data_IF_514114408650
#
_entry.id   IF_514114408650
#
_cell.length_a   1.000
_cell.length_b   1.000
_cell.length_c   1.000
_cell.angle_alpha   90.00
_cell.angle_beta   90.00
_cell.angle_gamma   90.00
#
_symmetry.space_group_name_H-M   'P 1'
#
loop_
_entity.id
_entity.type
_entity.pdbx_description
1 polymer ?
#
# COMPACT_ATOMS: atom_id res chain seq x y z
N UNK A 1 11.20 -2.60 12.43
CA UNK A 1 9.84 -2.36 12.90
C UNK A 1 8.68 -3.09 12.51
N UNK A 2 7.75 -3.76 13.21
CA UNK A 2 7.05 -4.48 12.74
C UNK A 2 5.67 -3.85 11.99
N UNK A 3 5.42 -2.69 11.64
CA UNK A 3 5.00 -1.84 10.65
C UNK A 3 4.85 -1.58 9.12
N UNK A 4 6.17 -2.20 8.77
CA UNK A 4 6.69 -2.71 7.45
C UNK A 4 5.58 -3.95 7.12
N UNK A 5 5.67 -4.95 7.95
CA UNK A 5 5.41 -5.89 7.89
C UNK A 5 3.78 -6.27 7.43
N UNK A 6 2.99 -5.30 8.36
CA UNK A 6 2.00 -5.54 8.54
C UNK A 6 1.16 -4.32 7.26
N UNK A 7 2.16 -3.18 6.99
CA UNK A 7 1.72 -2.67 5.50
C UNK A 7 1.60 -4.04 4.48
N UNK A 8 2.74 -4.73 4.15
CA UNK A 8 2.92 -5.70 3.18
C UNK A 8 1.54 -6.50 2.98
N UNK A 9 1.19 -7.29 4.34
CA UNK A 9 0.32 -8.09 4.98
C UNK A 9 -0.55 -7.43 4.07
N UNK A 10 -1.57 -6.36 4.75
CA UNK A 10 -2.29 -5.23 4.36
C UNK A 10 -2.63 -4.61 2.80
N UNK A 11 -1.63 -4.71 1.76
CA UNK A 11 -1.88 -4.54 1.01
C UNK A 11 -2.14 -5.92 -0.01
N UNK A 12 -1.90 -7.18 0.34
CA UNK A 12 -1.79 -7.99 -0.42
C UNK A 12 -3.43 -8.64 0.04
N UNK A 13 -4.41 -8.30 1.48
CA UNK A 13 -5.47 -9.32 1.45
C UNK A 13 -6.23 -7.94 1.67
N UNK A 14 -5.88 -6.66 1.46
CA UNK A 14 -6.95 -5.62 1.19
C UNK A 14 -7.19 -4.50 -0.12
N UNK A 15 -6.24 -4.62 -0.28
CA UNK A 15 -5.96 -3.61 -1.87
C UNK A 15 -5.76 -4.65 -3.64
N UNK A 16 -4.67 -5.35 -3.15
CA UNK A 16 -4.61 -6.06 -4.60
C UNK A 16 -6.26 -6.62 -4.97
N UNK A 17 -7.07 -7.36 -4.35
CA UNK A 17 -8.16 -7.68 -4.59
C UNK A 17 -8.83 -6.87 -5.72
N UNK A 18 -9.24 -5.62 -5.50
CA UNK A 18 -9.58 -4.43 -5.95
C UNK A 18 -9.19 -4.09 -7.36
N UNK A 19 -7.93 -4.27 -7.07
CA UNK A 19 -6.99 -3.57 -8.39
C UNK A 19 -7.26 -5.04 -9.53
N UNK A 20 -6.67 -6.61 -8.88
CA UNK A 20 -6.82 -7.80 -10.11
C UNK A 20 -8.59 -7.90 -10.35
N UNK A 21 -9.60 -7.29 -9.74
CA UNK A 21 -11.01 -7.38 -10.09
C UNK A 21 -11.31 -6.68 -11.15
N UNK A 22 -10.33 -5.26 -11.38
CA UNK A 22 -10.00 -4.55 -12.55
C UNK A 22 -9.39 -4.67 -13.62
N UNK A 23 -8.88 -5.58 -13.73
CA UNK A 23 -7.66 -5.64 -14.81
C UNK A 23 -7.75 -6.83 -15.76
N UNK A 24 -7.42 -6.22 -17.23
CA UNK A 24 -7.67 -6.99 -18.48
C UNK A 24 -6.66 -8.00 -18.54
N UNK A 25 -6.96 -9.22 -18.18
CA UNK A 25 -6.36 -10.49 -17.96
C UNK A 25 -7.05 -11.55 -18.91
N UNK A 26 -6.16 -12.44 -19.38
CA UNK A 26 -6.91 -12.98 -20.21
C UNK A 26 -7.67 -14.57 -19.23
N UNK A 27 -7.23 -14.49 -18.16
CA UNK A 27 -7.29 -15.64 -17.29
C UNK A 27 -7.75 -14.93 -16.17
N UNK A 28 -8.59 -15.62 -15.21
CA UNK A 28 -8.07 -14.91 -13.63
C UNK A 28 -6.49 -15.92 -13.05
N UNK A 29 -6.70 -17.15 -13.45
CA UNK A 29 -5.62 -17.86 -13.40
C UNK A 29 -4.01 -17.30 -13.43
N UNK A 30 -4.11 -16.48 -14.55
CA UNK A 30 -2.90 -15.82 -15.37
C UNK A 30 -2.88 -14.17 -14.49
N UNK A 31 -4.11 -14.07 -14.16
CA UNK A 31 -4.01 -12.58 -12.95
C UNK A 31 -3.25 -13.02 -11.55
N UNK A 32 -3.56 -14.14 -11.50
CA UNK A 32 -3.27 -14.90 -9.99
C UNK A 32 -1.76 -14.83 -10.08
N UNK A 33 -1.07 -15.09 -10.70
CA UNK A 33 0.02 -15.79 -11.05
C UNK A 33 1.25 -14.42 -11.06
N UNK A 34 0.33 -12.93 -11.93
CA UNK A 34 1.14 -11.87 -11.98
C UNK A 34 1.03 -11.62 -10.78
N UNK A 35 -0.29 -11.37 -9.72
CA UNK A 35 -0.01 -11.16 -8.10
C UNK A 35 0.99 -11.57 -7.72
N UNK A 36 0.90 -13.26 -8.01
CA UNK A 36 1.98 -13.73 -6.69
C UNK A 36 3.64 -13.35 -6.98
N UNK A 37 3.75 -13.05 -8.39
CA UNK A 37 5.56 -12.36 -9.00
C UNK A 37 5.34 -11.15 -8.35
N UNK A 38 4.34 -10.40 -8.51
CA UNK A 38 4.68 -8.63 -8.11
C UNK A 38 4.79 -8.75 -6.52
N UNK A 39 3.83 -9.51 -5.67
CA UNK A 39 4.18 -9.26 -4.26
C UNK A 39 5.73 -10.00 -3.69
N UNK A 40 5.82 -11.27 -4.44
CA UNK A 40 7.16 -11.64 -4.49
C UNK A 40 8.37 -10.45 -4.72
N UNK A 41 8.32 -9.87 -5.77
CA UNK A 41 9.36 -8.71 -6.06
C UNK A 41 9.44 -7.68 -5.35
N UNK A 42 8.06 -7.32 -4.52
CA UNK A 42 8.03 -6.02 -3.76
C UNK A 42 8.48 -6.40 -2.70
N UNK A 43 8.10 -8.01 -1.93
CA UNK A 43 8.41 -8.42 -0.32
C UNK A 43 10.06 -8.90 -0.47
N UNK A 44 10.53 -9.65 -1.67
CA UNK A 44 11.68 -10.22 -0.98
C UNK A 44 12.88 -9.26 -2.13
N UNK A 45 12.75 -8.61 -2.99
CA UNK A 45 13.97 -8.10 -3.53
C UNK A 45 13.53 -6.39 -3.18
N UNK A 46 12.50 -5.45 -3.24
CA UNK A 46 12.37 -4.25 -2.86
C UNK A 46 12.68 -4.30 -1.64
N UNK A 47 12.32 -4.54 -0.56
CA UNK A 47 12.20 -4.58 0.82
C UNK A 47 13.73 -5.41 1.24
N UNK A 48 14.36 -6.08 0.75
CA UNK A 48 15.74 -6.64 1.20
C UNK A 48 16.33 -5.56 0.86
N UNK A 49 16.36 -4.95 -0.20
CA UNK A 49 17.15 -4.02 -1.03
C UNK A 49 17.30 -2.81 0.42
N UNK A 50 16.14 -2.73 0.38
CA UNK A 50 16.08 -1.06 1.59
C UNK A 50 16.62 -1.32 2.45
N UNK A 51 16.24 -2.54 2.97
CA UNK A 51 16.93 -3.14 4.43
C UNK A 51 18.60 -3.21 4.48
N UNK A 52 19.26 -3.90 3.30
CA UNK A 52 20.65 -3.65 3.52
C UNK A 52 20.99 -2.17 2.91
N UNK A 53 20.71 -1.06 2.49
CA UNK A 53 20.93 -0.09 1.96
C UNK A 53 20.99 0.58 3.20
N UNK A 54 20.31 0.35 4.32
CA UNK A 54 20.12 1.08 5.52
C UNK A 54 21.53 0.60 6.73
N UNK A 55 21.43 -1.43 6.55
CA UNK A 55 22.31 -1.85 7.54
C UNK A 55 23.69 -1.41 6.71
N UNK A 56 23.70 -1.90 5.56
CA UNK A 56 25.64 -1.36 4.98
C UNK A 56 26.06 -0.15 5.75
N UNK A 57 25.24 1.16 5.41
CA UNK A 57 25.28 2.27 6.07
C UNK A 57 25.55 2.87 7.03
N UNK A 58 24.88 1.48 8.06
CA UNK A 58 25.64 2.07 9.66
C UNK A 58 24.78 3.06 10.21
N UNK A 59 23.28 3.51 9.59
CA UNK A 59 22.90 4.51 9.53
C UNK A 59 21.40 4.34 11.06
N UNK A 60 21.03 2.91 11.25
CA UNK A 60 20.33 2.48 12.02
C UNK A 60 21.02 3.44 13.31
N UNK A 61 22.14 3.90 13.89
CA UNK A 61 22.11 4.34 15.27
C UNK A 61 22.28 5.58 15.20
N UNK A 62 21.41 6.35 14.71
CA UNK A 62 21.30 7.30 14.18
C UNK A 62 20.06 8.22 15.13
N UNK A 63 19.10 6.57 15.15
CA UNK A 63 17.75 6.84 16.32
C UNK A 63 16.81 7.73 15.12
N UNK A 64 16.69 7.85 13.73
CA UNK A 64 16.27 8.37 12.89
C UNK A 64 14.82 6.86 12.29
N UNK A 65 13.77 7.21 12.46
CA UNK A 65 13.18 6.09 11.47
C UNK A 65 12.34 6.39 10.37
N UNK A 66 11.79 5.25 10.21
CA UNK A 66 10.93 5.32 8.49
C UNK A 66 11.67 6.04 7.47
N UNK A 67 11.12 7.03 6.76
CA UNK A 67 11.59 7.39 5.59
C UNK A 67 12.85 8.31 5.97
N UNK A 68 12.82 8.87 6.84
CA UNK A 68 14.40 9.84 7.63
C UNK A 68 15.33 8.96 7.57
N UNK A 69 15.32 7.77 8.00
CA UNK A 69 16.48 6.52 8.03
C UNK A 69 16.86 6.25 6.92
N UNK A 70 15.73 5.83 5.50
CA UNK A 70 16.17 5.71 4.29
C UNK A 70 16.59 7.20 3.45
N UNK A 71 16.55 8.48 3.93
CA UNK A 71 17.08 9.57 3.62
C UNK A 71 18.66 9.84 4.22
N UNK A 72 18.65 9.16 5.36
CA UNK A 72 19.88 9.36 5.88
C UNK A 72 21.25 8.04 5.36
N UNK A 73 20.24 7.33 4.79
CA UNK A 73 21.29 5.87 4.35
C UNK A 73 21.59 6.71 2.67
N UNK A 74 20.66 6.80 2.06
CA UNK A 74 21.28 7.59 0.66
C UNK A 74 22.18 8.51 0.72
N UNK A 75 21.98 9.45 1.72
CA UNK A 75 22.96 10.73 1.84
C UNK A 75 24.08 10.44 2.43
N UNK A 76 24.45 9.12 3.12
CA UNK A 76 25.75 8.76 3.37
C UNK A 76 26.53 8.01 2.16
N UNK A 77 25.70 7.58 1.58
CA UNK A 77 25.91 7.21 0.38
C UNK A 77 26.44 7.62 -1.01
N UNK A 78 25.51 8.06 -1.01
CA UNK A 78 25.74 9.59 -2.41
C UNK A 78 25.18 10.79 -2.30
N UNK A 79 25.49 11.57 -0.63
CA UNK A 79 25.81 12.84 -0.54
C UNK A 79 24.48 13.68 -1.07
N UNK A 80 24.68 14.74 -1.09
CA UNK A 80 23.54 15.60 -1.24
C UNK A 80 22.70 14.81 -2.61
N UNK A 81 22.95 14.56 -3.53
CA UNK A 81 21.99 13.87 -4.60
C UNK A 81 21.45 12.71 -4.01
N UNK A 82 21.54 12.11 -2.94
CA UNK A 82 20.75 10.86 -2.78
C UNK A 82 19.73 11.64 -1.43
N UNK A 83 19.69 12.55 -1.17
CA UNK A 83 18.52 13.50 -0.46
C UNK A 83 17.60 13.59 -1.79
N UNK A 84 17.96 14.43 -2.65
CA UNK A 84 17.30 15.20 -3.88
C UNK A 84 16.78 13.71 -4.56
N UNK A 85 17.32 12.62 -4.74
CA UNK A 85 16.80 11.16 -5.17
C UNK A 85 15.35 10.63 -4.61
N UNK A 86 15.59 10.69 -3.41
CA UNK A 86 14.76 10.44 -2.11
C UNK A 86 13.38 10.80 -2.51
N UNK A 87 13.63 12.20 -2.23
CA UNK A 87 12.67 13.30 -2.28
C UNK A 87 12.25 13.08 -3.77
N UNK A 88 12.14 13.12 -4.58
CA UNK A 88 11.72 12.85 -5.82
C UNK A 88 11.12 11.10 -6.03
N UNK A 89 11.66 10.60 -5.27
CA UNK A 89 10.74 9.01 -5.88
C UNK A 89 9.63 9.04 -4.12
N UNK A 90 9.90 9.72 -3.67
CA UNK A 90 9.03 10.06 -2.38
C UNK A 90 7.47 10.68 -2.77
N UNK A 91 7.97 11.39 -3.87
CA UNK A 91 6.92 12.49 -4.57
C UNK A 91 6.01 12.13 -5.72
N UNK A 92 6.90 10.94 -6.46
CA UNK A 92 5.75 10.16 -7.06
C UNK A 92 5.27 9.11 -6.54
N UNK A 93 5.78 8.41 -5.36
CA UNK A 93 5.17 6.82 -4.66
C UNK A 93 4.29 7.89 -3.83
N UNK A 94 3.99 9.04 -3.30
CA UNK A 94 2.87 9.94 -2.74
C UNK A 94 2.06 10.18 -3.44
N UNK A 95 2.15 10.06 -5.09
CA UNK A 95 1.36 10.66 -6.01
C UNK A 95 0.59 9.32 -6.44
N UNK A 96 1.36 8.59 -6.85
CA UNK A 96 0.47 7.01 -7.37
C UNK A 96 -0.29 6.87 -6.14
N UNK A 97 0.64 6.61 -4.82
CA UNK A 97 -0.31 6.08 -3.46
C UNK A 97 -1.64 6.71 -3.48
N UNK A 98 -1.80 7.84 -3.46
CA UNK A 98 -2.72 8.76 -3.29
C UNK A 98 -3.87 8.86 -4.07
N UNK A 99 -3.55 8.49 -5.91
CA UNK A 99 -4.29 8.17 -6.63
C UNK A 99 -4.99 6.87 -7.03
N UNK A 100 -4.06 5.73 -6.72
CA UNK A 100 -4.83 4.86 -6.32
C UNK A 100 -5.60 4.52 -5.11
N UNK A 101 -5.19 4.81 -4.19
CA UNK A 101 -6.10 4.88 -3.16
C UNK A 101 -7.65 5.11 -3.29
N UNK A 102 -7.85 6.77 -3.58
CA UNK A 102 -8.88 7.56 -4.27
C UNK A 102 -9.18 6.53 -5.43
N UNK A 103 -8.84 5.95 -6.26
CA UNK A 103 -9.91 5.37 -7.26
C UNK A 103 -10.17 4.36 -6.49
N UNK A 104 -9.80 3.09 -5.33
CA UNK A 104 -10.85 2.16 -4.70
C UNK A 104 -11.80 2.41 -4.17
N UNK A 105 -11.74 3.37 -3.11
CA UNK A 105 -12.59 4.50 -2.43
C UNK A 105 -13.52 4.73 -3.40
N UNK A 106 -13.36 5.61 -4.69
CA UNK A 106 -14.75 5.72 -5.56
C UNK A 106 -15.13 4.68 -6.09
N UNK A 107 -14.24 3.50 -6.52
CA UNK A 107 -15.05 2.50 -7.11
C UNK A 107 -16.50 2.03 -6.00
N UNK A 108 -16.09 1.64 -4.83
CA UNK A 108 -16.79 1.36 -3.66
C UNK A 108 -18.16 1.68 -3.41
N UNK A 109 -17.62 3.18 -3.43
CA UNK A 109 -18.56 4.50 -3.14
C UNK A 109 -19.56 4.83 -4.32
N UNK A 110 -18.99 4.29 -5.32
CA UNK A 110 -20.16 4.51 -6.90
C UNK A 110 -20.42 3.09 -6.82
N UNK A 111 -20.53 1.96 -6.15
CA UNK A 111 -21.09 0.77 -6.22
C UNK A 111 -21.89 1.19 -5.29
N UNK A 112 -21.93 1.44 -3.63
CA UNK A 112 -23.01 1.69 -2.70
C UNK A 112 -23.94 1.96 -2.48
N UNK A 113 -23.62 3.90 -3.30
CA UNK A 113 -24.26 5.30 -3.31
C UNK A 113 -24.76 5.70 -4.53
N UNK A 114 -24.21 4.82 -5.73
CA UNK A 114 -24.30 5.62 -7.13
C UNK A 114 -22.88 7.11 -7.56
N UNK A 115 -23.31 7.37 -8.50
CA UNK A 115 -22.57 8.38 -9.28
C UNK A 115 -22.38 9.68 -8.51
N UNK A 116 -23.82 10.17 -8.35
CA UNK A 116 -23.76 11.47 -7.30
C UNK A 116 -22.90 11.35 -5.81
N UNK A 117 -22.66 10.49 -5.47
CA UNK A 117 -21.87 10.06 -4.40
C UNK A 117 -20.43 10.17 -4.53
N UNK A 118 -19.93 10.00 -5.42
CA UNK A 118 -18.67 9.51 -6.02
C UNK A 118 -18.12 11.29 -6.09
N UNK A 119 -18.33 12.15 -6.32
CA UNK A 119 -18.19 13.66 -6.48
C UNK A 119 -18.01 14.52 -4.87
N UNK A 120 -19.00 13.65 -4.11
CA UNK A 120 -19.02 14.17 -2.62
C UNK A 120 -17.65 13.19 -2.09
N UNK A 121 -17.09 12.09 -2.47
CA UNK A 121 -16.46 11.32 -2.19
C UNK A 121 -15.09 11.95 -2.01
N UNK A 122 -14.92 12.42 -3.42
CA UNK A 122 -13.75 13.13 -4.02
C UNK A 122 -13.27 14.35 -3.31
N UNK A 123 -14.33 15.39 -3.06
CA UNK A 123 -14.00 16.62 -2.66
C UNK A 123 -13.97 16.12 -0.86
N UNK A 124 -14.25 15.30 -0.30
CA UNK A 124 -14.19 14.72 1.01
C UNK A 124 -12.42 14.04 0.97
N UNK A 125 -12.37 13.26 0.02
CA UNK A 125 -10.84 13.00 0.11
C UNK A 125 -9.96 13.89 0.16
N UNK A 126 -10.06 15.29 -0.82
CA UNK A 126 -9.07 16.22 -0.93
C UNK A 126 -9.32 16.87 0.44
N UNK A 127 -10.28 17.11 1.28
CA UNK A 127 -10.68 17.97 2.38
C UNK A 127 -9.35 16.90 3.45
N UNK A 128 -9.95 15.95 3.55
CA UNK A 128 -8.94 15.31 4.88
C UNK A 128 -7.51 14.82 3.92
N UNK A 129 -7.01 15.05 2.59
CA UNK A 129 -5.84 14.92 2.34
C UNK A 129 -4.65 16.77 3.08
N UNK A 130 -5.81 17.70 2.84
CA UNK A 130 -5.14 18.84 3.29
C UNK A 130 -5.21 18.48 5.13
N UNK A 131 -6.21 18.36 5.51
CA UNK A 131 -6.49 18.32 7.04
C UNK A 131 -5.12 17.68 8.01
N UNK A 132 -5.09 16.21 6.77
CA UNK A 132 -4.00 14.84 7.28
C UNK A 132 -2.73 15.30 7.21
N UNK A 133 -2.38 16.55 6.41
CA UNK A 133 -1.16 17.17 5.66
C UNK A 133 -0.84 17.86 7.18
N UNK A 134 -1.62 18.61 8.06
CA UNK A 134 -1.56 19.08 8.87
C UNK A 134 -1.02 18.37 10.43
N UNK A 135 -1.93 17.37 10.36
CA UNK A 135 -2.08 16.70 11.53
C UNK A 135 -0.18 15.97 11.86
N UNK A 136 -0.11 15.24 13.64
CA UNK A 136 1.24 14.98 13.99
C UNK A 136 1.32 13.74 13.33
N UNK A 137 2.61 13.12 13.11
CA UNK A 137 2.80 12.07 12.50
C UNK A 137 2.36 10.68 12.70
N UNK A 138 2.75 10.73 14.33
CA UNK A 138 2.15 9.68 15.31
C UNK A 138 0.44 9.58 15.25
N UNK A 139 -0.21 10.23 15.07
CA UNK A 139 -1.38 10.52 14.81
C UNK A 139 -2.39 9.67 14.07
N UNK A 140 -1.50 10.23 12.66
CA UNK A 140 -1.98 9.58 10.94
C UNK A 140 -1.46 8.47 11.39
N UNK A 141 0.08 7.59 11.92
CA UNK A 141 -0.07 6.08 11.79
C UNK A 141 -1.02 5.60 12.74
N UNK A 142 -0.97 6.21 14.09
CA UNK A 142 -2.56 5.52 14.69
C UNK A 142 -3.61 5.05 14.05
N UNK A 143 -3.98 6.48 13.51
CA UNK A 143 -5.83 6.16 13.24
C UNK A 143 -5.61 5.17 11.74
N UNK A 144 -4.50 4.85 10.79
CA UNK A 144 -3.56 4.15 9.58
C UNK A 144 -3.79 3.04 10.43
N UNK A 145 -3.74 2.75 11.31
CA UNK A 145 -3.41 1.09 11.73
C UNK A 145 -4.40 0.49 11.98
N UNK A 146 -5.38 1.69 12.91
CA UNK A 146 -7.01 1.66 13.54
C UNK A 146 -7.89 0.73 12.45
N UNK A 147 -7.77 1.98 11.34
CA UNK A 147 -8.77 1.87 9.97
C UNK A 147 -8.62 0.40 9.85
N UNK A 148 -6.55 0.00 9.47
CA UNK A 148 -6.84 -1.07 8.97
C UNK A 148 -7.13 -1.97 9.66
N UNK A 149 -6.53 -2.24 11.03
CA UNK A 149 -7.03 -3.31 11.70
C UNK A 149 -8.96 -3.64 11.62
N UNK A 150 -9.62 -2.72 11.56
CA UNK A 150 -11.16 -2.77 11.46
C UNK A 150 -11.10 -3.64 9.77
N UNK A 151 -10.66 -2.84 8.85
CA UNK A 151 -10.71 -3.56 7.56
C UNK A 151 -10.20 -5.17 7.70
N UNK A 152 -9.32 -5.86 8.54
CA UNK A 152 -9.20 -7.09 8.31
C UNK A 152 -10.40 -7.96 8.26
N UNK A 153 -11.31 -7.41 9.22
CA UNK A 153 -12.21 -8.72 9.72
C UNK A 153 -13.66 -8.97 8.66
N UNK A 154 -13.87 -7.79 8.01
CA UNK A 154 -14.72 -8.16 6.68
C UNK A 154 -14.14 -8.69 5.92
N UNK A 155 -12.78 -8.62 6.18
CA UNK A 155 -12.29 -9.35 4.59
C UNK A 155 -11.62 -10.74 4.70
N UNK A 156 -11.74 -11.13 6.15
CA UNK A 156 -11.52 -12.56 6.96
C UNK A 156 -12.80 -13.33 6.56
N UNK A 157 -13.57 -12.82 7.06
CA UNK A 157 -14.93 -13.61 7.10
C UNK A 157 -15.62 -13.85 5.48
N UNK A 158 -15.16 -12.13 4.23
CA UNK A 158 -15.24 -12.86 3.10
C UNK A 158 -14.57 -13.83 2.56
N UNK A 159 -13.07 -13.61 2.64
CA UNK A 159 -12.40 -15.02 2.14
C UNK A 159 -12.74 -16.70 2.64
N UNK A 160 -13.15 -16.35 4.12
CA UNK A 160 -14.04 -17.68 4.68
C UNK A 160 -14.72 -18.11 3.96
N UNK A 161 -15.71 -17.30 3.28
CA UNK A 161 -17.39 -17.72 2.92
C UNK A 161 -16.81 -17.41 1.42
N UNK A 162 -15.95 -17.15 0.92
CA UNK A 162 -16.11 -17.88 -0.77
C UNK A 162 -14.93 -18.83 -0.67
N UNK A 163 -14.14 -19.21 -0.11
CA UNK A 163 -13.45 -20.38 0.28
C UNK A 163 -13.55 -21.37 -0.98
N UNK A 164 -14.59 -21.64 -0.54
CA UNK A 164 -15.06 -23.23 -1.30
C UNK A 164 -15.60 -22.84 -2.34
N UNK A 165 -16.27 -21.49 -3.27
CA UNK A 165 -16.07 -21.21 -4.00
C UNK A 165 -14.63 -21.19 -5.10
N UNK A 166 -13.47 -20.85 -4.50
CA UNK A 166 -12.63 -20.24 -5.36
C UNK A 166 -12.17 -22.04 -5.43
N UNK A 167 -11.76 -22.89 -3.83
CA UNK A 167 -11.91 -24.55 -4.35
C UNK A 167 -12.13 -25.01 -5.39
N UNK A 168 -13.65 -25.10 -5.61
CA UNK A 168 -14.58 -25.05 -7.02
C UNK A 168 -13.87 -24.93 -8.35
N UNK A 169 -13.43 -23.68 -8.67
CA UNK A 169 -12.98 -22.88 -9.45
C UNK A 169 -11.66 -22.91 -9.47
N UNK A 170 -10.73 -23.66 -9.07
CA UNK A 170 -9.68 -24.18 -9.12
C UNK A 170 -9.52 -26.13 -9.72
N UNK A 171 -10.50 -26.27 -9.57
CA UNK A 171 -10.82 -27.89 -9.93
C UNK A 171 -11.21 -27.84 -11.10
N UNK A 172 -11.81 -27.53 -11.99
CA UNK A 172 -12.54 -26.97 -12.60
C UNK A 172 -11.30 -26.80 -14.10
N UNK A 173 -10.28 -27.02 -13.95
CA UNK A 173 -9.07 -27.62 -15.10
C UNK A 173 -8.63 -28.59 -15.16
#
# INVERSE_FOLDING_TARGET
STQGVSSAASDVYKRQPHAHARAKAESPHHQGLCAMVSVFIDTFIVLNLTVFSVLTTGVMSTGKDGTALTQAAFMKGFGSAGIIFVAVCLFFFAFSTILSWHFFGLVNVKYLFGEKASKLYSLIVVVCIVIGSCLKLELVWSLADFFNGLMVIPNVLALLALSGLVARASKER
#
